data_IF_823437277512
#
_entry.id   IF_823437277512
#
_cell.length_a   1.000
_cell.length_b   1.000
_cell.length_c   1.000
_cell.angle_alpha   90.00
_cell.angle_beta   90.00
_cell.angle_gamma   90.00
#
_symmetry.space_group_name_H-M   'P 1'
#
loop_
_entity.id
_entity.type
_entity.pdbx_description
1 polymer ?
#
# COMPACT_ATOMS: atom_id res chain seq x y z
N UNK A 1 -6.49 -2.30 11.08
CA UNK A 1 -7.48 -3.45 11.49
C UNK A 1 -9.03 -2.91 11.72
N UNK A 2 -9.85 -3.45 11.08
CA UNK A 2 -11.89 -2.50 11.18
C UNK A 2 -12.36 -4.51 11.26
N UNK A 3 -13.08 -4.35 12.39
CA UNK A 3 -13.71 -5.57 13.23
C UNK A 3 -12.63 -6.77 13.66
N UNK A 4 -11.94 -6.90 14.07
CA UNK A 4 -10.89 -7.92 14.35
C UNK A 4 -10.65 -9.04 13.64
N UNK A 5 -10.44 -8.87 12.02
CA UNK A 5 -10.14 -9.22 11.10
C UNK A 5 -8.71 -9.02 10.60
N UNK A 6 -7.54 -10.33 10.65
CA UNK A 6 -6.86 -10.39 10.18
C UNK A 6 -6.56 -10.11 8.47
N UNK A 7 -5.83 -9.07 8.38
CA UNK A 7 -5.57 -8.71 7.28
C UNK A 7 -4.76 -8.53 6.48
N UNK A 8 -4.15 -9.39 6.15
CA UNK A 8 -3.24 -10.08 4.91
C UNK A 8 -2.58 -9.39 3.90
N UNK A 9 -1.47 -8.78 3.78
CA UNK A 9 -1.21 -7.73 2.88
C UNK A 9 -0.08 -8.24 2.04
N UNK A 10 0.33 -9.19 0.64
CA UNK A 10 1.67 -8.95 0.10
C UNK A 10 2.66 -7.88 -0.26
N UNK A 11 3.15 -7.59 0.19
CA UNK A 11 4.45 -6.67 -0.15
C UNK A 11 4.97 -7.08 -1.76
N UNK A 12 5.52 -6.25 -2.36
CA UNK A 12 6.26 -6.36 -3.33
C UNK A 12 7.94 -6.02 -2.93
N UNK A 13 8.97 -6.45 -4.16
CA UNK A 13 10.73 -6.41 -2.97
C UNK A 13 10.81 -5.01 -2.90
N UNK A 14 10.16 -4.41 -3.60
CA UNK A 14 10.72 -2.25 -3.39
C UNK A 14 9.50 -1.78 -2.06
N UNK A 15 8.46 -2.55 -1.71
CA UNK A 15 7.87 -2.13 -0.66
C UNK A 15 8.73 -3.03 0.80
N UNK A 16 9.16 -3.97 0.67
CA UNK A 16 10.47 -4.44 1.63
C UNK A 16 11.31 -4.10 1.61
N UNK A 17 11.79 -3.53 0.31
CA UNK A 17 12.99 -3.06 0.91
C UNK A 17 12.68 -1.69 1.74
N UNK A 18 11.96 -0.87 1.37
CA UNK A 18 11.73 0.56 2.08
C UNK A 18 11.40 -0.23 3.53
N UNK A 19 10.91 -1.20 3.66
CA UNK A 19 10.40 -1.13 5.22
C UNK A 19 11.68 -1.69 6.15
N UNK A 20 12.59 -2.53 5.26
CA UNK A 20 13.89 -2.60 5.93
C UNK A 20 14.59 -1.21 6.32
N UNK A 21 14.81 -0.71 4.94
CA UNK A 21 15.80 0.56 5.53
C UNK A 21 14.67 1.21 6.37
N UNK A 22 14.15 1.88 6.52
CA UNK A 22 12.72 2.02 7.77
C UNK A 22 13.00 1.51 8.91
N UNK A 23 13.16 0.30 9.19
CA UNK A 23 13.83 -0.59 10.00
C UNK A 23 15.35 -0.14 10.43
N UNK A 24 16.49 0.23 10.03
CA UNK A 24 17.15 0.85 10.45
C UNK A 24 16.91 2.06 11.57
N UNK A 25 15.76 2.71 11.03
CA UNK A 25 16.06 4.04 11.80
C UNK A 25 15.22 3.91 12.80
N UNK A 26 13.95 2.90 13.02
CA UNK A 26 13.11 2.48 14.14
C UNK A 26 13.32 1.12 14.75
N UNK A 27 14.47 0.74 14.67
CA UNK A 27 14.48 -0.71 15.02
C UNK A 27 13.94 -1.03 16.38
N UNK A 28 14.30 0.13 17.63
CA UNK A 28 14.47 0.44 19.00
C UNK A 28 12.71 0.91 19.17
N UNK A 29 12.29 1.60 18.63
CA UNK A 29 10.52 2.08 18.52
C UNK A 29 9.96 0.96 18.57
N UNK A 30 8.78 1.09 19.47
CA UNK A 30 7.43 0.69 19.18
C UNK A 30 6.66 0.53 17.85
N UNK A 31 6.50 1.88 16.83
CA UNK A 31 6.05 1.75 15.79
C UNK A 31 7.15 1.52 14.40
N UNK A 32 6.65 0.63 13.46
CA UNK A 32 7.39 1.06 12.21
C UNK A 32 7.73 2.28 11.52
N UNK A 33 6.69 3.32 11.67
CA UNK A 33 6.38 4.58 11.28
C UNK A 33 6.18 5.56 13.01
N UNK A 34 7.36 5.90 13.62
CA UNK A 34 7.34 6.56 14.69
C UNK A 34 7.89 7.93 13.96
N UNK A 35 6.60 8.96 15.04
CA UNK A 35 6.72 10.58 14.61
C UNK A 35 8.55 10.97 14.78
N UNK A 36 8.59 11.57 13.04
CA UNK A 36 10.30 12.36 13.26
C UNK A 36 10.67 13.16 14.57
N UNK A 37 10.03 13.76 14.75
CA UNK A 37 10.10 14.82 15.51
C UNK A 37 10.15 14.77 17.30
N UNK A 38 9.38 13.24 17.09
CA UNK A 38 9.40 12.80 18.52
C UNK A 38 10.92 11.74 18.82
N UNK A 39 11.19 11.19 17.68
CA UNK A 39 12.55 10.80 17.74
C UNK A 39 13.83 11.76 17.51
N UNK A 40 13.47 12.88 17.73
CA UNK A 40 14.93 13.40 17.72
C UNK A 40 14.69 14.12 19.11
N UNK A 41 13.87 14.27 19.73
CA UNK A 41 13.62 14.99 21.06
C UNK A 41 13.74 13.59 22.45
N UNK A 42 14.34 12.49 21.76
CA UNK A 42 14.15 10.81 22.24
C UNK A 42 13.17 10.16 23.21
N UNK A 43 12.27 10.35 22.36
CA UNK A 43 10.39 9.87 22.66
C UNK A 43 10.29 9.35 21.41
N UNK A 44 10.27 7.87 21.69
CA UNK A 44 10.31 7.15 20.49
C UNK A 44 8.92 6.41 20.06
N UNK A 45 8.29 6.35 21.46
CA UNK A 45 6.50 5.67 21.75
C UNK A 45 6.18 6.45 21.02
N UNK A 46 5.70 7.22 20.14
CA UNK A 46 4.79 8.24 19.72
C UNK A 46 4.89 7.55 18.35
N UNK A 47 3.62 7.46 17.96
CA UNK A 47 3.27 6.72 16.17
C UNK A 47 3.69 8.32 15.26
N UNK A 48 3.52 8.42 14.28
CA UNK A 48 3.44 8.96 13.16
C UNK A 48 2.11 10.00 13.46
N UNK A 49 2.21 11.22 12.70
CA UNK A 49 0.89 11.95 13.15
C UNK A 49 0.35 11.80 12.06
N UNK A 50 -1.54 11.91 11.88
CA UNK A 50 -2.07 11.75 10.93
C UNK A 50 -2.14 13.08 10.02
N UNK A 51 -1.34 13.88 10.01
CA UNK A 51 -0.72 14.91 9.26
C UNK A 51 0.13 14.58 8.49
N UNK A 52 1.52 13.95 9.08
CA UNK A 52 2.62 13.90 8.35
C UNK A 52 2.94 13.67 7.46
N UNK A 53 2.27 13.02 6.35
CA UNK A 53 2.37 12.85 5.20
C UNK A 53 1.56 13.69 4.33
N UNK A 54 0.60 14.65 4.56
CA UNK A 54 0.28 15.57 4.16
C UNK A 54 1.74 16.81 3.70
N UNK A 55 2.16 17.31 4.98
CA UNK A 55 3.16 17.56 5.42
C UNK A 55 4.40 17.64 4.88
N UNK A 56 5.14 16.55 4.42
CA UNK A 56 5.89 15.99 3.67
C UNK A 56 5.66 16.42 2.32
N UNK A 57 4.27 15.83 1.66
CA UNK A 57 3.70 16.30 0.33
C UNK A 57 3.97 17.73 0.03
N UNK A 58 3.54 18.68 1.26
CA UNK A 58 3.37 20.22 0.92
C UNK A 58 4.96 20.52 0.82
N UNK A 59 6.05 20.19 1.60
CA UNK A 59 7.08 20.31 1.35
C UNK A 59 8.04 19.93 -0.01
N UNK A 60 7.60 19.32 -0.76
CA UNK A 60 7.68 18.60 -2.00
C UNK A 60 7.05 19.38 -2.56
N UNK A 61 6.21 20.54 -2.68
CA UNK A 61 5.64 21.35 -2.80
C UNK A 61 4.35 20.44 -4.24
N UNK A 62 4.07 19.65 -3.35
CA UNK A 62 2.68 18.71 -3.98
C UNK A 62 1.71 18.89 -3.12
N UNK A 63 0.99 20.68 -3.23
CA UNK A 63 0.30 20.55 -2.52
C UNK A 63 -1.06 19.68 -3.03
N UNK A 64 -1.49 19.58 -4.28
CA UNK A 64 -3.02 18.93 -4.94
C UNK A 64 -2.77 17.41 -4.81
N UNK A 65 -1.88 16.51 -4.16
CA UNK A 65 -1.50 15.48 -4.41
C UNK A 65 -2.06 15.17 -2.69
N UNK A 66 -2.82 14.30 -2.06
CA UNK A 66 -2.63 13.57 -0.77
C UNK A 66 -2.30 12.14 -0.96
N UNK A 67 -2.18 11.28 0.33
CA UNK A 67 -2.09 10.14 0.40
C UNK A 67 -2.57 9.08 -0.03
N UNK A 68 -4.22 9.97 -0.30
CA UNK A 68 -5.63 9.23 -0.43
C UNK A 68 -5.57 9.29 -2.16
N UNK A 69 -4.87 10.06 -2.57
CA UNK A 69 -4.87 10.28 -4.22
C UNK A 69 -4.18 9.00 -4.94
N UNK A 70 -2.54 8.66 -3.79
CA UNK A 70 -2.07 7.47 -4.28
C UNK A 70 -2.74 5.95 -4.41
N UNK A 71 -3.89 6.19 -3.54
CA UNK A 71 -4.67 4.96 -3.55
C UNK A 71 -5.47 4.75 -4.82
N UNK A 72 -5.89 5.97 -5.10
CA UNK A 72 -7.23 6.27 -5.90
C UNK A 72 -6.21 5.66 -7.40
N UNK A 73 -5.05 6.42 -7.44
CA UNK A 73 -4.18 6.29 -8.88
C UNK A 73 -3.31 4.75 -9.09
N UNK A 74 -3.01 4.12 -7.96
CA UNK A 74 -3.34 2.61 -7.92
C UNK A 74 -4.25 1.71 -8.27
N UNK A 75 -5.67 1.75 -7.81
CA UNK A 75 -6.66 1.86 -8.47
C UNK A 75 -7.25 1.61 -9.65
N UNK A 76 -6.56 2.68 -10.14
CA UNK A 76 -6.87 2.78 -12.08
C UNK A 76 -6.06 2.18 -12.72
N UNK A 77 -4.84 2.25 -12.19
CA UNK A 77 -3.43 1.37 -12.92
C UNK A 77 -3.63 0.38 -13.23
N UNK A 78 -3.75 -0.43 -11.76
CA UNK A 78 -4.54 -1.91 -11.36
C UNK A 78 -5.98 -2.27 -12.14
N UNK A 79 -6.63 -1.57 -12.74
CA UNK A 79 -7.90 -1.95 -13.33
C UNK A 79 -7.27 -1.77 -14.57
N UNK A 80 -6.97 -0.76 -15.15
CA UNK A 80 -6.52 -0.38 -16.56
C UNK A 80 -5.60 -1.94 -17.11
N UNK A 81 -4.84 -2.20 -16.05
CA UNK A 81 -4.14 -4.02 -16.49
C UNK A 81 -4.94 -4.98 -16.48
N UNK A 82 -6.18 -4.90 -16.18
CA UNK A 82 -7.13 -6.05 -16.21
C UNK A 82 -6.81 -6.85 -15.21
N UNK A 83 -6.49 -6.19 -13.83
CA UNK A 83 -6.60 -7.39 -12.78
C UNK A 83 -7.92 -7.79 -12.33
N UNK A 84 -7.68 -8.67 -11.92
CA UNK A 84 -9.57 -9.03 -11.11
C UNK A 84 -9.73 -8.08 -10.06
N UNK A 85 -10.80 -7.77 -9.94
CA UNK A 85 -11.56 -6.43 -8.97
C UNK A 85 -11.86 -6.73 -7.60
N UNK A 86 -11.75 -8.29 -7.48
CA UNK A 86 -11.78 -8.78 -6.28
C UNK A 86 -10.43 -8.60 -5.48
N UNK A 87 -9.07 -8.97 -6.66
CA UNK A 87 -7.90 -8.69 -5.44
C UNK A 87 -7.54 -7.45 -5.54
N UNK A 88 -8.05 -6.31 -6.15
CA UNK A 88 -7.59 -5.09 -6.14
C UNK A 88 -8.62 -4.19 -4.61
N UNK A 89 -9.70 -4.63 -5.07
CA UNK A 89 -10.63 -4.25 -3.37
C UNK A 89 -10.45 -5.13 -2.05
N UNK A 90 -9.52 -6.32 -2.26
CA UNK A 90 -9.37 -6.69 -1.25
C UNK A 90 -7.91 -6.08 -0.65
N UNK A 91 -7.18 -5.59 -1.22
CA UNK A 91 -6.01 -4.90 -1.09
C UNK A 91 -6.24 -3.64 -0.51
N UNK A 92 -7.50 -3.11 -1.20
CA UNK A 92 -8.09 -1.94 -0.95
C UNK A 92 -8.78 -1.60 0.73
N UNK A 93 -8.85 -2.66 1.23
CA UNK A 93 -9.74 -3.26 2.56
C UNK A 93 -10.98 -2.57 2.14
N UNK A 94 -11.50 -3.03 1.09
CA UNK A 94 -13.01 -2.57 1.42
C UNK A 94 -13.44 -4.18 1.72
N UNK A 95 -14.32 -3.71 2.90
CA UNK A 95 -14.74 -4.48 3.44
C UNK A 95 -16.02 -5.52 2.30
N UNK A 96 -15.80 -6.46 1.36
CA UNK A 96 -17.04 -7.40 1.26
C UNK A 96 -18.32 -7.25 2.46
N UNK A 97 -19.18 -6.54 2.72
CA UNK A 97 -20.49 -6.74 3.18
C UNK A 97 -21.16 -8.46 3.71
N UNK A 98 -20.06 -9.70 2.62
CA UNK A 98 -20.44 -10.82 2.99
C UNK A 98 -19.66 -11.45 4.16
N UNK A 99 -20.57 -11.69 5.04
CA UNK A 99 -20.13 -12.26 6.48
C UNK A 99 -19.53 -14.12 6.29
N UNK A 100 -19.98 -14.42 5.32
CA UNK A 100 -19.91 -16.09 4.99
C UNK A 100 -19.05 -16.47 4.49
N UNK A 101 -18.40 -16.12 3.24
CA UNK A 101 -16.91 -16.17 2.70
C UNK A 101 -15.91 -15.92 2.74
N UNK A 102 -15.55 -14.91 4.46
CA UNK A 102 -14.57 -14.95 4.48
C UNK A 102 -13.46 -15.77 5.89
N UNK A 103 -13.93 -16.68 6.13
CA UNK A 103 -13.27 -17.34 7.13
C UNK A 103 -12.28 -19.09 6.28
N UNK A 104 -12.56 -19.02 4.83
CA UNK A 104 -11.69 -20.45 4.50
C UNK A 104 -10.76 -19.59 2.85
N UNK A 105 -10.48 -18.50 3.22
CA UNK A 105 -10.06 -17.84 1.59
C UNK A 105 -8.93 -16.54 1.71
N UNK A 106 -8.29 -17.29 2.81
CA UNK A 106 -6.78 -16.22 3.43
C UNK A 106 -5.99 -16.15 2.42
N UNK A 107 -6.02 -17.71 1.36
CA UNK A 107 -4.90 -17.94 0.90
C UNK A 107 -5.01 -17.57 -0.93
N UNK A 108 -6.20 -18.07 -1.15
CA UNK A 108 -6.60 -18.27 -2.13
C UNK A 108 -6.15 -17.56 -3.52
N UNK A 109 -5.97 -16.46 -2.95
CA UNK A 109 -5.66 -15.17 -3.72
C UNK A 109 -4.26 -14.41 -3.51
N UNK A 110 -3.61 -15.30 -2.62
CA UNK A 110 -2.55 -14.14 -2.14
C UNK A 110 -1.49 -14.18 -3.30
N UNK A 111 -1.23 -15.52 -3.92
CA UNK A 111 -0.19 -15.48 -5.21
C UNK A 111 -0.34 -14.54 -6.16
N UNK A 112 -1.32 -14.70 -6.57
CA UNK A 112 -1.71 -13.32 -7.92
C UNK A 112 -2.08 -12.39 -7.02
N UNK A 113 -2.51 -11.80 -5.95
CA UNK A 113 -2.01 -10.16 -5.56
C UNK A 113 -0.80 -10.16 -5.06
N UNK A 114 0.08 -11.09 -4.99
CA UNK A 114 1.65 -10.72 -4.92
C UNK A 114 1.97 -10.43 -6.22
N UNK A 115 1.40 -11.25 -7.13
CA UNK A 115 1.99 -10.53 -8.59
C UNK A 115 1.89 -9.36 -9.27
N UNK A 116 0.32 -8.77 -8.81
CA UNK A 116 -0.26 -7.98 -9.01
C UNK A 116 0.61 -6.37 -8.71
N UNK A 117 0.81 -6.66 -7.36
CA UNK A 117 1.68 -5.65 -6.89
C UNK A 117 3.26 -5.58 -7.13
N UNK A 118 3.36 -7.10 -7.43
CA UNK A 118 4.94 -6.77 -7.88
C UNK A 118 5.28 -6.01 -9.11
N UNK A 119 4.15 -6.76 -10.19
CA UNK A 119 4.19 -5.70 -11.68
C UNK A 119 3.67 -3.95 -11.01
N UNK A 120 2.76 -3.75 -10.59
CA UNK A 120 3.10 -2.26 -10.45
C UNK A 120 4.13 -1.92 -9.52
N UNK A 121 4.53 -2.18 -8.43
CA UNK A 121 5.76 -1.58 -8.55
C UNK A 121 6.95 -1.39 -9.58
N UNK A 122 6.95 -2.59 -10.20
CA UNK A 122 7.77 -2.58 -11.37
C UNK A 122 7.67 -1.44 -12.03
N UNK A 123 6.17 -1.55 -12.18
CA UNK A 123 5.96 0.02 -13.31
C UNK A 123 6.04 1.12 -12.91
N UNK A 124 6.09 1.37 -11.83
CA UNK A 124 6.61 2.87 -10.80
C UNK A 124 7.79 3.00 -10.97
N UNK A 125 8.70 2.00 -11.30
CA UNK A 125 10.21 1.85 -11.48
C UNK A 125 10.10 1.78 -12.96
N UNK A 126 9.56 1.79 -13.97
CA UNK A 126 9.79 1.63 -15.22
C UNK A 126 10.20 0.35 -15.62
N UNK A 127 10.25 -0.71 -14.89
CA UNK A 127 10.37 -2.25 -15.25
C UNK A 127 9.09 -2.73 -15.84
N UNK A 128 8.58 -2.49 -15.61
CA UNK A 128 7.06 -2.61 -16.67
C UNK A 128 6.09 -1.96 -17.56
N UNK A 129 5.61 -1.90 -18.23
CA UNK A 129 4.76 -1.52 -19.22
C UNK A 129 3.60 -2.47 -18.77
N UNK A 130 2.49 -0.88 -19.15
CA UNK A 130 0.75 -1.23 -19.80
C UNK A 130 1.12 -1.67 -20.97
N UNK A 131 0.05 -3.10 -20.49
CA UNK A 131 -0.18 -4.06 -22.32
C UNK A 131 -0.39 -2.80 -23.10
N UNK A 132 -0.81 -2.80 -24.51
CA UNK A 132 -1.09 -2.31 -25.60
C UNK A 132 -2.33 -3.00 -26.30
N UNK A 133 -3.75 -2.79 -25.37
CA UNK A 133 -4.73 -2.86 -25.87
C UNK A 133 -4.89 -2.20 -27.38
N UNK A 134 -4.95 -3.28 -28.25
CA UNK A 134 -5.33 -3.40 -29.48
C UNK A 134 -6.71 -2.96 -29.49
N UNK A 135 -6.58 -1.74 -29.77
CA UNK A 135 -8.98 -1.63 -29.90
C UNK A 135 -9.43 -2.69 -30.82
N UNK A 136 -9.78 -3.08 -30.44
CA UNK A 136 -10.71 -4.03 -31.18
C UNK A 136 -11.58 -3.01 -32.16
N UNK A 137 -11.36 -3.24 -33.22
CA UNK A 137 -12.55 -1.86 -34.25
C UNK A 137 -13.23 -2.97 -35.02
#
# INVERSE_FOLDING_TARGET
MKNNKIHLLPLSDQAFSILKEQYTITAKCQFVFSSPMQLTLGKPEKMLGRSTLNFALDALKMNDVSPHDARATASTYLNELGSDDRWIEKQLSHTDNDKTRATYNHAKWLRNRRSMLQWYADFLDGKAEMPVHEEVT
#
